data_IF_458263659924
#
_entry.id   IF_458263659924
#
_cell.length_a   1.000
_cell.length_b   1.000
_cell.length_c   1.000
_cell.angle_alpha   90.00
_cell.angle_beta   90.00
_cell.angle_gamma   90.00
#
_symmetry.space_group_name_H-M   'P 1'
#
loop_
_entity.id
_entity.type
_entity.pdbx_description
1 polymer ?
#
# COMPACT_ATOMS: atom_id res chain seq x y z
N UNK A 1 -20.36 -5.16 -12.13
CA UNK A 1 -18.93 -6.23 -11.91
C UNK A 1 -18.68 -5.53 -10.05
N UNK A 2 -19.59 -6.77 -9.31
CA UNK A 2 -18.77 -5.84 -7.63
C UNK A 2 -17.39 -5.43 -7.86
N UNK A 3 -16.88 -4.19 -7.25
CA UNK A 3 -15.19 -4.25 -7.34
C UNK A 3 -14.72 -4.95 -6.05
N UNK A 4 -13.95 -5.61 -6.30
CA UNK A 4 -13.41 -6.58 -5.13
C UNK A 4 -12.38 -5.57 -4.40
N UNK A 5 -12.72 -5.32 -3.15
CA UNK A 5 -12.27 -4.14 -1.57
C UNK A 5 -11.30 -4.81 -1.55
N UNK A 6 -10.69 -5.46 -1.54
CA UNK A 6 -9.15 -6.43 -1.43
C UNK A 6 -8.51 -5.95 -2.57
N UNK A 7 -8.20 -6.28 -3.54
CA UNK A 7 -8.14 -5.64 -4.89
C UNK A 7 -7.79 -4.19 -5.17
N UNK A 8 -8.55 -3.53 -4.59
CA UNK A 8 -8.68 -2.46 -4.81
C UNK A 8 -7.57 -1.59 -3.42
N UNK A 9 -7.50 -1.69 -2.66
CA UNK A 9 -6.68 -1.86 -1.19
C UNK A 9 -5.19 -2.06 -1.39
N UNK A 10 -5.00 -3.01 -2.38
CA UNK A 10 -3.32 -3.33 -2.84
C UNK A 10 -3.06 -2.17 -3.96
N UNK A 11 -3.96 -2.32 -4.34
CA UNK A 11 -3.84 -0.72 -5.92
C UNK A 11 -3.60 0.46 -4.83
N UNK A 12 -4.31 0.95 -4.23
CA UNK A 12 -4.27 2.10 -3.24
C UNK A 12 -2.18 1.94 -2.50
N UNK A 13 -2.13 0.67 -1.79
CA UNK A 13 -1.39 0.92 -1.23
C UNK A 13 0.01 0.81 -2.43
N UNK A 14 -0.11 0.14 -3.93
CA UNK A 14 0.71 0.40 -4.51
C UNK A 14 0.61 1.64 -4.93
N UNK A 15 -0.19 2.50 -5.37
CA UNK A 15 0.04 3.92 -6.01
C UNK A 15 0.52 4.92 -4.90
N UNK A 16 0.78 4.47 -3.38
CA UNK A 16 1.12 5.22 -2.41
C UNK A 16 2.56 5.12 -3.06
N UNK A 17 3.05 3.74 -2.69
CA UNK A 17 4.66 3.12 -3.05
C UNK A 17 4.89 3.64 -4.27
N UNK A 18 4.68 4.09 -5.39
CA UNK A 18 4.59 4.78 -6.94
C UNK A 18 5.01 6.16 -6.61
N UNK A 19 4.42 6.63 -6.08
CA UNK A 19 4.70 7.97 -5.70
C UNK A 19 5.99 8.62 -4.38
N UNK A 20 6.01 7.26 -3.54
CA UNK A 20 7.49 7.66 -3.09
C UNK A 20 8.46 7.54 -4.17
N UNK A 21 8.30 6.52 -4.77
CA UNK A 21 9.41 6.24 -6.14
C UNK A 21 9.80 7.40 -6.96
N UNK A 22 8.81 7.73 -7.40
CA UNK A 22 9.01 8.62 -8.67
C UNK A 22 8.72 10.34 -8.36
N UNK A 23 7.84 10.59 -7.30
CA UNK A 23 7.46 11.97 -7.26
C UNK A 23 9.11 12.51 -6.20
N UNK A 24 8.68 14.18 -6.49
CA UNK A 24 9.91 14.40 -5.59
C UNK A 24 8.73 14.48 -3.86
N UNK A 25 9.78 14.39 -2.54
CA UNK A 25 8.85 14.25 -1.41
C UNK A 25 8.79 15.71 -1.06
N UNK A 26 7.82 16.31 -0.99
CA UNK A 26 7.40 17.32 0.22
C UNK A 26 5.90 17.34 0.84
N UNK A 27 5.07 18.15 1.28
CA UNK A 27 4.03 18.02 1.43
C UNK A 27 3.26 17.53 0.64
N UNK A 28 2.68 17.67 -0.25
CA UNK A 28 1.67 17.72 -1.12
C UNK A 28 1.85 15.88 -1.14
N UNK A 29 3.00 15.50 -1.34
CA UNK A 29 3.30 13.78 -1.64
C UNK A 29 2.70 13.13 -0.52
N UNK A 30 3.60 14.10 0.70
CA UNK A 30 3.15 13.18 2.28
C UNK A 30 1.17 12.95 2.06
N UNK A 31 0.50 13.94 1.68
CA UNK A 31 -0.89 13.99 1.96
C UNK A 31 -1.25 12.91 1.27
N UNK A 32 -0.78 12.99 -0.68
CA UNK A 32 -1.24 11.91 -1.26
C UNK A 32 -0.84 10.42 -0.58
N UNK A 33 0.27 10.62 -0.12
CA UNK A 33 0.13 9.15 0.43
C UNK A 33 -0.40 8.34 1.59
N UNK A 34 -0.56 9.50 2.37
CA UNK A 34 -1.85 9.52 3.60
C UNK A 34 -3.10 9.18 3.14
N UNK A 35 -3.60 9.64 2.46
CA UNK A 35 -5.18 9.70 1.27
C UNK A 35 -4.98 8.28 0.64
N UNK A 36 -4.17 7.83 -0.34
CA UNK A 36 -3.86 6.53 -0.92
C UNK A 36 -3.75 5.47 0.67
N UNK A 37 -3.38 5.53 1.71
CA UNK A 37 -3.12 4.89 2.26
C UNK A 37 -4.35 4.22 3.51
N UNK A 38 -5.20 5.88 3.65
CA UNK A 38 -6.35 5.83 4.48
C UNK A 38 -7.17 4.93 3.34
N UNK A 39 -7.46 4.97 2.14
CA UNK A 39 -8.43 4.01 1.14
C UNK A 39 -7.67 2.65 1.38
N UNK A 40 -6.49 2.34 1.69
CA UNK A 40 -6.08 1.10 1.80
C UNK A 40 -6.66 0.28 3.19
N UNK A 41 -6.34 1.07 3.82
CA UNK A 41 -7.06 0.49 5.19
C UNK A 41 -8.49 -0.09 5.66
N UNK A 42 -9.57 1.11 4.94
CA UNK A 42 -11.01 1.12 4.89
C UNK A 42 -11.46 0.00 3.90
N UNK A 43 -10.72 -0.14 2.79
CA UNK A 43 -11.12 -1.11 1.72
C UNK A 43 -10.63 -2.79 2.44
N UNK A 44 -9.57 -2.63 3.25
CA UNK A 44 -9.16 -4.11 3.42
C UNK A 44 -9.42 -4.74 4.21
N UNK A 45 -9.66 -3.15 6.01
CA UNK A 45 -10.77 -3.67 6.55
C UNK A 45 -12.40 -4.15 6.07
N UNK A 46 -12.98 -3.87 5.62
CA UNK A 46 -14.01 -3.86 4.74
C UNK A 46 -14.02 -5.14 4.36
N UNK A 47 -13.02 -5.59 3.44
CA UNK A 47 -12.89 -6.76 2.85
C UNK A 47 -12.89 -7.94 3.98
N UNK A 48 -12.13 -8.02 4.52
CA UNK A 48 -11.85 -9.11 6.03
C UNK A 48 -12.86 -8.99 6.32
N UNK A 49 -13.59 -8.33 6.90
CA UNK A 49 -14.70 -8.25 7.61
C UNK A 49 -15.81 -8.98 7.14
N UNK A 50 -15.85 -9.01 6.00
CA UNK A 50 -17.27 -9.53 5.05
C UNK A 50 -17.25 -11.11 5.26
N UNK A 51 -16.40 -11.10 4.40
CA UNK A 51 -15.75 -13.06 3.96
C UNK A 51 -14.39 -12.86 4.06
N UNK A 52 -13.98 -14.36 4.96
CA UNK A 52 -12.51 -14.81 4.90
C UNK A 52 -11.88 -14.34 3.39
N UNK A 53 -10.92 -13.75 3.07
CA UNK A 53 -10.11 -13.54 1.62
C UNK A 53 -9.95 -14.87 1.36
N UNK A 54 -10.14 -15.46 0.04
CA UNK A 54 -9.81 -17.02 -0.82
C UNK A 54 -7.98 -16.18 -0.96
N UNK A 55 -7.57 -14.75 -0.75
CA UNK A 55 -6.03 -14.70 -1.49
C UNK A 55 -5.16 -14.93 -0.22
N UNK A 56 -5.79 -14.76 1.26
CA UNK A 56 -5.23 -15.19 2.30
C UNK A 56 -5.17 -13.87 2.83
N UNK A 57 -5.56 -12.38 2.95
CA UNK A 57 -5.35 -11.51 3.39
C UNK A 57 -6.23 -11.36 4.65
N UNK A 58 -4.99 -11.05 5.81
CA UNK A 58 -5.97 -11.39 7.24
C UNK A 58 -6.33 -9.87 8.12
N UNK A 59 -6.68 -9.71 9.36
CA UNK A 59 -6.17 -8.77 9.83
C UNK A 59 -4.84 -8.34 10.62
N UNK A 60 -4.06 -8.92 10.49
CA UNK A 60 -3.05 -8.83 10.69
C UNK A 60 -1.91 -7.71 9.46
N UNK A 61 -2.67 -8.14 8.38
CA UNK A 61 -2.50 -6.66 6.91
C UNK A 61 -3.23 -5.68 7.12
N UNK A 62 -4.27 -5.76 7.70
CA UNK A 62 -5.12 -4.68 8.10
C UNK A 62 -4.60 -3.79 9.64
N UNK A 63 -3.98 -4.37 9.79
CA UNK A 63 -3.16 -3.79 11.26
C UNK A 63 -1.77 -3.26 10.65
N UNK A 64 -1.55 -4.24 9.44
CA UNK A 64 0.28 -3.29 9.06
C UNK A 64 -0.28 -2.27 7.96
N UNK A 65 -1.45 -1.96 7.37
CA UNK A 65 -1.37 -0.70 6.36
C UNK A 65 -1.94 0.57 7.30
N UNK A 66 -2.39 -0.38 8.81
CA UNK A 66 -2.89 0.97 9.25
C UNK A 66 -1.34 1.62 10.33
N UNK A 67 -0.32 0.52 10.84
CA UNK A 67 0.88 1.16 11.36
C UNK A 67 1.48 2.52 9.86
N UNK A 68 1.50 1.80 8.41
CA UNK A 68 1.92 3.14 7.97
C UNK A 68 1.07 4.28 7.59
N UNK A 69 -0.08 4.10 7.67
CA UNK A 69 -1.26 5.40 7.91
C UNK A 69 -0.53 6.21 8.91
N UNK A 70 -0.17 6.23 9.98
CA UNK A 70 -0.17 6.81 11.07
C UNK A 70 1.52 7.74 10.64
N UNK A 71 2.33 6.47 10.37
CA UNK A 71 3.81 7.40 9.44
C UNK A 71 3.05 8.48 9.16
N UNK A 72 2.61 8.16 7.89
CA UNK A 72 1.85 9.38 6.90
C UNK A 72 1.17 10.56 7.49
N UNK A 73 0.52 10.03 8.34
CA UNK A 73 -0.35 11.12 8.92
C UNK A 73 0.48 11.68 10.10
N UNK A 74 1.95 11.53 10.61
CA UNK A 74 2.58 11.99 11.64
C UNK A 74 3.47 12.96 10.46
N UNK A 75 3.86 12.31 9.11
CA UNK A 75 4.67 13.15 8.67
C UNK A 75 3.69 14.41 8.16
N UNK A 76 2.35 14.69 7.61
CA UNK A 76 1.60 15.48 7.37
C UNK A 76 1.24 16.76 8.73
N UNK A 77 0.72 15.84 10.03
CA UNK A 77 1.10 16.76 10.89
C UNK A 77 1.90 17.37 11.76
N UNK A 78 3.25 16.88 11.80
CA UNK A 78 4.36 17.25 12.05
C UNK A 78 5.16 17.88 10.97
N UNK A 79 4.67 18.50 9.56
CA UNK A 79 5.37 18.50 8.21
C UNK A 79 6.23 17.89 8.28
N UNK A 80 6.81 16.70 8.73
CA UNK A 80 8.23 16.36 8.71
C UNK A 80 8.46 14.85 8.01
N UNK A 81 9.02 14.84 6.88
CA UNK A 81 8.78 13.66 6.06
C UNK A 81 10.14 12.83 6.43
N UNK A 82 10.56 13.20 7.58
CA UNK A 82 11.40 11.77 8.02
C UNK A 82 10.62 10.53 7.88
N UNK A 83 9.18 10.44 8.17
CA UNK A 83 8.88 9.09 8.58
C UNK A 83 8.50 8.46 6.99
N UNK A 84 8.19 9.07 6.05
CA UNK A 84 8.06 8.17 4.71
C UNK A 84 8.87 7.32 4.36
N UNK A 85 10.22 7.31 4.51
CA UNK A 85 11.36 6.59 4.40
C UNK A 85 11.07 5.33 4.97
N UNK A 86 10.22 5.01 5.97
CA UNK A 86 9.65 3.77 6.48
C UNK A 86 8.27 2.89 6.05
N UNK A 87 7.78 4.07 5.33
CA UNK A 87 6.25 3.39 4.69
C UNK A 87 7.05 2.98 3.37
N UNK A 88 7.74 3.68 2.71
CA UNK A 88 8.22 3.08 1.08
C UNK A 88 9.24 1.67 1.76
N UNK A 89 10.19 1.53 2.52
CA UNK A 89 10.80 0.42 2.54
C UNK A 89 9.48 -0.79 3.03
N UNK A 90 8.74 -0.55 3.97
CA UNK A 90 7.54 -1.50 4.25
C UNK A 90 7.22 -1.60 3.37
N UNK A 91 6.21 -1.20 2.64
CA UNK A 91 5.57 -1.20 1.68
C UNK A 91 6.09 -2.25 0.29
N UNK A 92 7.12 -1.89 0.12
CA UNK A 92 8.49 -2.82 -0.75
C UNK A 92 8.48 -3.61 -0.37
N UNK A 93 8.94 -3.99 0.79
CA UNK A 93 9.06 -5.23 1.43
C UNK A 93 7.68 -6.26 1.23
N UNK A 94 6.38 -5.61 1.76
CA UNK A 94 5.34 -6.19 1.76
C UNK A 94 5.33 -6.67 0.30
N UNK A 95 4.91 -6.21 -0.90
CA UNK A 95 4.93 -6.00 -1.88
C UNK A 95 5.88 -6.98 -3.01
N UNK A 96 6.97 -7.26 -2.16
CA UNK A 96 8.01 -8.38 -2.76
C UNK A 96 7.75 -9.21 -2.27
N UNK A 97 7.54 -9.82 -1.07
CA UNK A 97 6.91 -10.87 -0.09
C UNK A 97 5.91 -11.48 -0.44
N UNK A 98 4.83 -10.96 -0.77
CA UNK A 98 3.19 -11.23 -0.83
C UNK A 98 2.98 -11.36 -2.34
N UNK A 99 3.38 -11.29 -3.03
CA UNK A 99 3.08 -10.83 -4.32
C UNK A 99 3.05 -12.44 -4.86
N UNK A 100 4.28 -13.24 -4.95
CA UNK A 100 4.22 -14.73 -4.61
C UNK A 100 3.23 -15.59 -4.24
N UNK A 101 2.89 -15.50 -3.22
CA UNK A 101 1.45 -15.97 -2.72
C UNK A 101 -0.15 -14.97 -2.68
N UNK A 102 0.53 -14.29 -3.38
CA UNK A 102 -1.59 -13.18 -3.05
C UNK A 102 -1.52 -12.83 -4.05
N UNK A 103 -2.60 -13.60 -5.10
CA UNK A 103 -3.33 -14.01 -6.88
C UNK A 103 -3.29 -11.83 -6.61
N UNK A 104 -4.18 -11.44 -6.12
CA UNK A 104 -4.25 -9.92 -6.42
C UNK A 104 -3.10 -9.75 -6.15
N UNK A 105 -2.01 -9.51 -5.72
CA UNK A 105 -1.05 -8.33 -5.71
C UNK A 105 -0.18 -8.98 -6.79
N UNK A 106 0.23 -10.20 -7.29
CA UNK A 106 1.12 -10.42 -8.28
C UNK A 106 -0.10 -10.37 -10.05
N UNK A 107 -1.55 -10.22 -10.04
CA UNK A 107 -1.98 -9.59 -11.07
C UNK A 107 -2.01 -8.32 -10.67
N UNK A 108 -1.46 -7.27 -10.26
CA UNK A 108 -1.70 -5.81 -10.10
C UNK A 108 -0.28 -5.51 -10.39
N UNK A 109 0.71 -5.76 -10.18
CA UNK A 109 2.28 -5.71 -10.44
C UNK A 109 2.55 -6.06 -12.04
N UNK A 110 1.92 -7.10 -12.38
CA UNK A 110 1.73 -7.84 -13.66
C UNK A 110 1.63 -7.23 -14.70
N UNK A 111 0.23 -6.10 -14.27
CA UNK A 111 -0.61 -5.56 -15.14
C UNK A 111 -0.31 -4.10 -15.19
N UNK A 112 -0.43 -3.42 -14.01
CA UNK A 112 -0.56 -1.88 -13.54
C UNK A 112 0.71 -0.83 -12.79
N UNK A 113 1.78 -1.77 -12.23
CA UNK A 113 2.83 -1.49 -11.58
C UNK A 113 3.91 -2.13 -12.26
N UNK A 114 4.08 -2.34 -13.23
CA UNK A 114 5.22 -2.92 -13.97
C UNK A 114 6.54 -2.62 -13.51
N UNK A 115 6.80 -1.47 -13.47
CA UNK A 115 7.89 -0.48 -12.50
C UNK A 115 8.35 -1.42 -11.26
N UNK A 116 7.61 -2.00 -10.86
CA UNK A 116 7.86 -2.93 -9.33
C UNK A 116 9.08 -4.42 -9.87
N UNK A 117 9.03 -4.57 -11.11
CA UNK A 117 9.96 -5.68 -11.07
C UNK A 117 11.29 -5.16 -11.43
N UNK A 118 11.82 -3.77 -11.94
CA UNK A 118 12.85 -3.49 -11.65
C UNK A 118 13.59 -2.93 -10.38
N UNK A 119 12.82 -3.14 -9.49
CA UNK A 119 13.20 -2.88 -7.97
C UNK A 119 14.57 -3.70 -7.06
N UNK A 120 13.94 -5.62 -8.47
CA UNK A 120 14.53 -6.52 -7.87
C UNK A 120 16.31 -6.49 -8.38
N UNK A 121 16.45 -5.36 -9.14
CA UNK A 121 17.61 -5.11 -9.26
C UNK A 121 18.85 -3.74 -8.88
N UNK A 122 18.87 -3.37 -7.75
CA UNK A 122 19.01 -2.38 -6.88
C UNK A 122 19.90 -2.88 -5.79
#
# INVERSE_FOLDING_TARGET
MAINEGWLAHLHALNALERLYHEYWDLDLAEKVRSELARSVDLLGSHVDKVPCPCGDTREDVTFYRSLLRHAEASVAERNLFPLPLVQEALTHHFTHKSEKHRCIGRLIGREHDWVKGMETG
#
